data_IF_362408722702
#
_entry.id   IF_362408722702
#
_cell.length_a   1.000
_cell.length_b   1.000
_cell.length_c   1.000
_cell.angle_alpha   90.00
_cell.angle_beta   90.00
_cell.angle_gamma   90.00
#
_symmetry.space_group_name_H-M   'P 1'
#
loop_
_entity.id
_entity.type
_entity.pdbx_description
1 polymer ?
#
# COMPACT_ATOMS: atom_id res chain seq x y z
N UNK A 1 12.09 17.66 48.67
CA UNK A 1 12.58 17.48 46.79
C UNK A 1 12.84 18.25 45.78
N UNK A 2 13.68 18.94 45.51
CA UNK A 2 14.18 20.16 44.81
C UNK A 2 13.17 20.25 43.27
N UNK A 3 12.43 21.48 43.49
CA UNK A 3 11.46 21.44 42.18
C UNK A 3 12.12 21.51 40.69
N UNK A 4 12.96 21.85 40.99
CA UNK A 4 14.03 21.80 39.48
C UNK A 4 14.04 20.26 38.94
N UNK A 5 14.37 19.70 39.75
CA UNK A 5 14.04 18.07 39.67
C UNK A 5 12.60 17.78 39.07
N UNK A 6 12.05 17.96 39.14
CA UNK A 6 10.31 17.66 38.77
C UNK A 6 10.25 18.28 37.31
N UNK A 7 10.64 19.78 37.04
CA UNK A 7 10.98 20.22 36.20
C UNK A 7 11.47 19.70 34.96
N UNK A 8 12.91 19.00 35.18
CA UNK A 8 13.51 18.17 34.49
C UNK A 8 12.56 17.21 33.70
N UNK A 9 12.11 15.83 34.64
CA UNK A 9 11.39 15.16 34.55
C UNK A 9 10.31 15.54 33.47
N UNK A 10 9.33 16.42 33.99
CA UNK A 10 8.39 16.79 32.86
C UNK A 10 8.67 17.00 31.53
N UNK A 11 9.86 17.62 31.61
CA UNK A 11 10.42 17.83 30.71
C UNK A 11 10.63 17.02 29.61
N UNK A 12 11.15 16.28 30.15
CA UNK A 12 12.08 14.81 29.28
C UNK A 12 10.76 14.00 29.12
N UNK A 13 9.89 14.52 29.97
CA UNK A 13 8.14 13.23 29.91
C UNK A 13 7.48 13.85 28.24
N UNK A 14 7.33 14.98 28.67
CA UNK A 14 6.91 15.62 27.11
C UNK A 14 7.73 15.62 26.15
N UNK A 15 8.89 15.53 25.91
CA UNK A 15 10.12 15.07 25.03
C UNK A 15 9.57 13.96 24.53
N UNK A 16 9.44 12.95 25.59
CA UNK A 16 9.45 11.29 24.72
C UNK A 16 7.97 11.28 24.47
N UNK A 17 7.18 11.64 24.62
CA UNK A 17 5.87 12.05 24.51
C UNK A 17 5.73 12.23 22.97
N UNK A 18 6.53 13.15 22.60
CA UNK A 18 6.16 14.00 21.12
C UNK A 18 7.50 13.30 20.38
N UNK A 19 8.35 12.68 20.74
CA UNK A 19 9.52 11.66 19.88
C UNK A 19 8.16 10.31 19.89
N UNK A 20 7.85 10.61 20.41
CA UNK A 20 7.15 8.92 20.75
C UNK A 20 5.91 8.97 19.60
N UNK A 21 5.44 9.73 19.12
CA UNK A 21 4.36 10.42 18.17
C UNK A 21 4.85 10.71 16.68
N UNK A 22 5.98 11.40 16.74
CA UNK A 22 6.88 11.79 15.57
C UNK A 22 7.15 10.35 15.08
N UNK A 23 7.24 9.39 15.93
CA UNK A 23 7.89 8.03 15.77
C UNK A 23 7.01 6.78 14.84
N UNK A 24 6.03 7.09 15.46
CA UNK A 24 4.65 6.56 15.12
C UNK A 24 4.48 7.11 13.72
N UNK A 25 4.27 8.57 13.70
CA UNK A 25 4.03 9.62 12.59
C UNK A 25 5.03 8.81 11.50
N UNK A 26 6.07 8.34 11.48
CA UNK A 26 7.32 8.30 10.65
C UNK A 26 7.20 7.08 10.13
N UNK A 27 6.57 6.21 10.85
CA UNK A 27 6.39 4.73 10.71
C UNK A 27 5.03 4.51 9.68
N UNK A 28 4.33 5.29 9.79
CA UNK A 28 2.59 5.03 9.35
C UNK A 28 2.98 5.64 7.42
N UNK A 29 3.79 6.79 7.51
CA UNK A 29 4.07 7.27 6.26
C UNK A 29 4.94 6.19 5.60
N UNK A 30 5.97 6.00 6.36
CA UNK A 30 6.64 4.99 5.22
C UNK A 30 6.42 3.25 5.69
N UNK A 31 5.11 2.86 6.08
CA UNK A 31 4.48 1.99 5.87
C UNK A 31 3.80 1.73 4.56
N UNK A 32 4.07 1.17 3.76
CA UNK A 32 3.51 1.11 2.31
C UNK A 32 1.89 0.83 2.72
N UNK A 33 0.52 1.20 2.21
CA UNK A 33 -0.59 1.05 2.28
C UNK A 33 -1.10 -0.35 2.60
N UNK A 34 -0.89 -0.85 3.44
CA UNK A 34 -1.23 -2.27 3.32
C UNK A 34 -2.33 -2.42 2.37
N UNK A 35 -2.84 -3.62 1.19
CA UNK A 35 -3.49 -4.25 0.79
C UNK A 35 -4.82 -4.37 0.87
N UNK A 36 -5.08 -3.66 2.66
CA UNK A 36 -6.18 -3.59 3.52
C UNK A 36 -7.36 -2.74 2.77
N UNK A 37 -6.54 -1.46 2.06
CA UNK A 37 -7.40 -0.67 1.67
C UNK A 37 -7.81 -0.62 0.26
N UNK A 38 -7.21 -1.71 -0.33
CA UNK A 38 -7.53 -2.20 -1.66
C UNK A 38 -8.30 -3.21 -1.58
N UNK A 39 -9.27 -3.77 -0.21
CA UNK A 39 -9.95 -5.23 0.34
C UNK A 39 -11.02 -4.84 -0.13
N UNK A 40 -12.20 -3.55 -1.18
CA UNK A 40 -13.08 -3.14 -0.80
C UNK A 40 -13.73 -3.55 -2.51
N UNK A 41 -14.33 -4.80 -2.83
CA UNK A 41 -15.12 -5.00 -3.86
C UNK A 41 -14.08 -5.68 -4.78
N UNK A 42 -14.12 -6.84 -4.76
CA UNK A 42 -13.53 -7.85 -5.70
C UNK A 42 -15.31 -8.70 -6.19
N UNK A 43 -15.98 -8.68 -6.93
CA UNK A 43 -17.01 -9.70 -7.41
C UNK A 43 -16.64 -10.62 -8.09
N UNK A 44 -16.70 -11.89 -7.64
CA UNK A 44 -16.11 -12.61 -8.52
C UNK A 44 -15.26 -14.08 -7.03
N UNK A 45 -16.66 -14.34 -5.94
CA UNK A 45 -16.07 -15.53 -5.94
C UNK A 45 -15.01 -16.04 -4.91
N UNK A 46 -14.34 -15.33 -3.87
CA UNK A 46 -13.72 -15.32 -2.92
C UNK A 46 -13.32 -13.85 -2.20
N UNK A 47 -14.03 -13.83 -1.48
CA UNK A 47 -13.58 -12.53 -0.46
C UNK A 47 -12.35 -12.61 0.44
N UNK A 48 -11.72 -12.99 0.18
CA UNK A 48 -10.17 -13.51 1.57
C UNK A 48 -9.90 -11.84 2.08
N UNK A 49 -10.34 -11.56 3.10
CA UNK A 49 -10.50 -10.25 3.94
C UNK A 49 -8.74 -10.41 4.32
N UNK A 50 -8.45 -9.20 3.67
CA UNK A 50 -6.88 -8.87 4.31
C UNK A 50 -7.10 -7.86 5.32
N UNK A 51 -6.29 -8.62 6.06
CA UNK A 51 -6.30 -7.37 7.47
C UNK A 51 -6.14 -8.17 9.02
N UNK A 52 -6.30 -8.95 9.10
CA UNK A 52 -6.49 -9.70 10.58
C UNK A 52 -5.36 -10.24 10.71
N UNK A 53 -4.29 -10.19 10.23
CA UNK A 53 -2.59 -10.39 11.05
C UNK A 53 -1.96 -9.79 9.88
N UNK A 54 -0.65 -8.83 10.41
CA UNK A 54 0.32 -8.35 9.63
C UNK A 54 1.82 -9.51 8.24
N UNK A 55 1.56 -10.30 9.23
CA UNK A 55 2.28 -11.84 9.15
C UNK A 55 1.42 -12.46 7.66
N UNK A 56 -0.11 -12.60 7.43
CA UNK A 56 -0.65 -13.07 6.53
C UNK A 56 -0.78 -12.36 5.63
N UNK A 57 -0.80 -10.79 5.74
CA UNK A 57 -0.96 -9.84 4.46
C UNK A 57 0.32 -9.60 3.98
N UNK A 58 1.28 -10.02 4.21
CA UNK A 58 3.05 -9.91 3.70
C UNK A 58 2.76 -11.42 2.98
N UNK A 59 2.13 -12.65 3.23
CA UNK A 59 2.76 -13.75 2.47
C UNK A 59 1.72 -13.60 1.25
N UNK A 60 0.54 -12.96 1.47
CA UNK A 60 -0.34 -12.79 0.77
C UNK A 60 0.16 -11.84 -0.29
N UNK A 61 0.83 -10.80 -0.25
CA UNK A 61 1.35 -9.88 -1.40
C UNK A 61 2.61 -10.81 -1.91
N UNK A 62 3.57 -11.50 -1.45
CA UNK A 62 4.18 -11.96 -1.57
C UNK A 62 4.06 -13.90 -2.59
N UNK A 63 2.82 -13.90 -2.47
CA UNK A 63 1.52 -14.78 -3.47
C UNK A 63 1.34 -13.91 -4.68
N UNK A 64 0.87 -13.10 -4.73
CA UNK A 64 0.32 -12.26 -5.78
C UNK A 64 2.11 -11.57 -6.40
N UNK A 65 2.86 -11.60 -5.97
CA UNK A 65 3.82 -10.90 -6.84
C UNK A 65 4.32 -12.27 -7.73
N UNK A 66 4.26 -13.53 -6.96
CA UNK A 66 5.00 -14.54 -7.40
C UNK A 66 4.00 -15.28 -8.26
N UNK A 67 2.81 -14.81 -8.53
CA UNK A 67 2.15 -15.23 -8.91
C UNK A 67 2.00 -14.22 -10.44
N UNK A 68 1.73 -12.61 -10.25
CA UNK A 68 2.55 -11.52 -11.62
C UNK A 68 3.55 -12.02 -12.15
N UNK A 69 4.83 -12.59 -11.70
CA UNK A 69 5.89 -12.81 -12.19
C UNK A 69 5.38 -13.87 -12.75
N UNK A 70 4.97 -14.82 -12.89
CA UNK A 70 4.56 -16.49 -13.81
C UNK A 70 3.52 -15.98 -14.93
N UNK A 71 2.99 -14.54 -15.04
CA UNK A 71 2.32 -13.78 -16.28
C UNK A 71 0.71 -14.07 -15.74
N UNK A 72 0.00 -14.58 -14.92
CA UNK A 72 -0.98 -14.74 -14.43
C UNK A 72 -1.96 -13.39 -14.44
N UNK A 73 -2.86 -12.84 -15.62
CA UNK A 73 -3.13 -11.20 -16.05
C UNK A 73 -4.05 -10.65 -14.70
N UNK A 74 -4.43 -11.73 -14.18
CA UNK A 74 -5.58 -10.93 -12.58
C UNK A 74 -4.42 -10.28 -11.28
N UNK A 75 -3.20 -11.39 -11.27
CA UNK A 75 -2.40 -11.33 -10.09
C UNK A 75 -1.48 -9.90 -10.66
N UNK A 76 -1.33 -9.93 -11.83
CA UNK A 76 -0.30 -8.86 -12.58
C UNK A 76 -0.99 -7.47 -12.69
N UNK A 77 -2.63 -7.07 -12.43
CA UNK A 77 -3.26 -6.22 -12.07
C UNK A 77 -3.66 -5.56 -10.81
N UNK A 78 -3.52 -6.91 -10.05
CA UNK A 78 -3.27 -6.87 -8.65
C UNK A 78 -2.08 -6.38 -7.84
N UNK A 79 -0.86 -6.87 -8.65
CA UNK A 79 0.29 -5.70 -8.50
C UNK A 79 0.42 -4.86 -9.01
N UNK A 80 -0.05 -4.57 -10.22
CA UNK A 80 -0.24 -2.76 -10.91
C UNK A 80 -0.91 -1.97 -9.38
N UNK A 81 -2.26 -2.36 -9.04
CA UNK A 81 -3.02 -1.97 -8.09
C UNK A 81 -1.95 -1.56 -6.74
N UNK A 82 -1.20 -2.73 -6.10
CA UNK A 82 -0.29 -1.96 -5.14
C UNK A 82 0.81 -0.76 -5.82
N UNK A 83 1.65 -1.40 -6.90
CA UNK A 83 2.09 -0.41 -7.16
C UNK A 83 2.25 1.09 -7.67
N UNK A 84 0.79 1.25 -7.39
CA UNK A 84 0.40 2.98 -8.11
C UNK A 84 0.36 4.07 -6.94
N UNK A 85 0.33 3.10 -5.64
CA UNK A 85 1.12 3.90 -4.16
C UNK A 85 2.45 3.75 -3.98
N UNK A 86 3.24 3.21 -4.94
CA UNK A 86 4.72 3.36 -4.80
C UNK A 86 5.26 4.10 -5.99
N UNK A 87 5.34 3.57 -7.22
CA UNK A 87 6.14 3.70 -8.20
C UNK A 87 4.51 3.65 -9.23
N UNK A 88 4.41 4.62 -9.65
CA UNK A 88 3.12 4.73 -11.00
C UNK A 88 4.04 3.80 -12.61
N UNK A 89 5.10 4.31 -12.54
CA UNK A 89 5.94 3.78 -13.67
C UNK A 89 5.99 2.25 -13.91
N UNK A 90 5.95 1.85 -12.48
CA UNK A 90 5.88 0.21 -12.30
C UNK A 90 4.40 -0.06 -12.60
N UNK A 91 3.46 0.47 -11.72
CA UNK A 91 2.06 0.06 -12.13
C UNK A 91 1.66 -0.06 -13.46
N UNK A 92 1.89 0.94 -14.29
CA UNK A 92 1.87 0.80 -15.38
C UNK A 92 2.42 -0.40 -16.07
N UNK A 93 3.25 -0.53 -15.95
CA UNK A 93 4.29 -1.57 -16.78
C UNK A 93 3.75 -3.21 -16.31
N UNK A 94 3.22 -3.91 -14.83
CA UNK A 94 2.15 -4.08 -14.54
C UNK A 94 0.57 -4.42 -15.55
N UNK A 95 -0.32 -2.94 -15.59
CA UNK A 95 -1.38 -2.77 -15.99
C UNK A 95 -0.92 -3.22 -17.86
N UNK A 96 0.25 -2.88 -18.11
CA UNK A 96 0.31 -3.24 -19.76
C UNK A 96 0.38 -4.59 -19.86
N UNK A 97 1.19 -5.27 -19.35
CA UNK A 97 1.60 -6.57 -18.77
C UNK A 97 0.40 -7.55 -19.00
N UNK A 98 -0.74 -7.25 -18.11
CA UNK A 98 -1.85 -7.76 -17.97
C UNK A 98 -3.19 -7.21 -19.41
N UNK A 99 -3.14 -6.29 -19.54
CA UNK A 99 -3.77 -5.82 -20.72
C UNK A 99 -3.43 -6.38 -21.99
N UNK A 100 -2.16 -6.88 -22.15
CA UNK A 100 -1.37 -7.16 -23.42
C UNK A 100 -1.75 -9.01 -23.48
N UNK A 101 -2.57 -9.62 -22.25
CA UNK A 101 -3.47 -10.79 -22.10
C UNK A 101 -4.72 -10.76 -22.18
N UNK A 102 -5.59 -9.38 -22.61
CA UNK A 102 -7.10 -8.97 -23.06
C UNK A 102 -7.47 -8.90 -20.92
N UNK A 103 -6.94 -9.04 -20.15
CA UNK A 103 -7.37 -8.79 -18.99
C UNK A 103 -8.03 -7.70 -19.01
N UNK A 104 -9.22 -7.42 -18.83
CA UNK A 104 -10.64 -6.35 -19.29
C UNK A 104 -10.37 -4.81 -18.12
N UNK A 105 -10.12 -5.55 -16.54
CA UNK A 105 -10.11 -4.52 -15.78
C UNK A 105 -8.65 -3.74 -15.75
N UNK A 106 -7.69 -4.70 -16.34
CA UNK A 106 -6.07 -3.88 -16.81
C UNK A 106 -6.19 -2.98 -17.88
N UNK A 107 -7.20 -3.25 -18.64
CA UNK A 107 -7.36 -2.32 -20.07
C UNK A 107 -7.96 -1.02 -19.51
N UNK A 108 -9.17 -1.10 -18.99
CA UNK A 108 -10.18 -0.06 -18.16
C UNK A 108 -9.02 0.64 -17.02
N UNK A 109 -8.50 0.34 -16.48
CA UNK A 109 -7.75 0.78 -15.72
C UNK A 109 -6.60 1.96 -16.18
N UNK A 110 -5.76 1.58 -17.39
CA UNK A 110 -5.05 2.33 -18.27
C UNK A 110 -5.78 3.29 -19.10
N UNK A 111 -6.94 3.05 -19.64
CA UNK A 111 -7.68 4.30 -20.15
C UNK A 111 -8.01 5.13 -18.92
N UNK A 112 -8.49 4.56 -17.90
CA UNK A 112 -8.79 5.46 -16.68
C UNK A 112 -7.56 6.51 -16.35
N UNK A 113 -6.24 5.99 -16.35
CA UNK A 113 -5.19 6.63 -15.80
C UNK A 113 -4.58 7.12 -17.06
N UNK A 114 -4.87 6.81 -18.35
CA UNK A 114 -4.39 8.04 -19.32
C UNK A 114 -5.73 9.29 -19.20
N UNK A 115 -6.65 8.97 -19.25
CA UNK A 115 -8.25 9.90 -19.15
C UNK A 115 -8.28 10.68 -17.96
N UNK A 116 -7.61 10.84 -16.93
CA UNK A 116 -7.37 11.46 -15.88
C UNK A 116 -6.55 13.01 -16.12
N UNK A 117 -6.42 13.93 -16.11
CA UNK A 117 -6.16 14.88 -16.53
C UNK A 117 -4.28 15.03 -15.51
N UNK A 118 -3.80 14.83 -16.68
CA UNK A 118 -2.31 14.72 -15.97
C UNK A 118 -2.43 15.46 -14.59
N UNK A 119 -2.60 14.91 -13.73
CA UNK A 119 -2.16 15.83 -12.13
C UNK A 119 -0.72 16.36 -12.32
N UNK A 120 -0.21 17.02 -12.96
CA UNK A 120 1.38 17.69 -12.62
C UNK A 120 2.63 16.79 -11.49
N UNK A 121 3.45 16.38 -12.45
CA UNK A 121 4.93 16.06 -12.43
C UNK A 121 4.86 15.00 -10.95
#
# INVERSE_FOLDING_TARGET
MTAKRLFTWTFFFALSVVLVAMFWRQLFIQTPPSLRELGGTIEGGNAHIYGESPRQDGMAERAVLAAAQRGEPGAQYMQGLVMEHFDMKEALRWYEAAAAQGYELAVQRLAQLRDAPQAAQ
#
